data_IF_097417497812
#
_entry.id   IF_097417497812
#
_cell.length_a   1.000
_cell.length_b   1.000
_cell.length_c   1.000
_cell.angle_alpha   90.00
_cell.angle_beta   90.00
_cell.angle_gamma   90.00
#
_symmetry.space_group_name_H-M   'P 1'
#
loop_
_entity.id
_entity.type
_entity.pdbx_description
1 polymer ?
#
# COMPACT_ATOMS: atom_id res chain seq x y z
N UNK A 1 7.11 10.82 18.45
CA UNK A 1 5.96 10.55 16.71
C UNK A 1 4.22 10.75 17.02
N UNK A 2 4.06 10.30 18.45
CA UNK A 2 2.11 10.65 18.40
C UNK A 2 1.73 12.28 18.48
N UNK A 3 2.87 13.01 18.65
CA UNK A 3 2.52 14.39 19.22
C UNK A 3 2.45 15.75 17.85
N UNK A 4 2.90 14.94 16.16
CA UNK A 4 3.25 15.62 15.37
C UNK A 4 3.21 14.79 14.03
N UNK A 5 2.67 15.38 13.30
CA UNK A 5 2.15 14.64 12.01
C UNK A 5 3.63 14.34 11.14
N UNK A 6 4.45 15.78 11.16
CA UNK A 6 5.59 15.12 10.42
C UNK A 6 6.68 15.23 11.73
N UNK A 7 7.46 14.07 11.82
CA UNK A 7 8.58 13.90 12.70
C UNK A 7 9.37 15.50 12.29
N UNK A 8 10.57 15.75 13.90
CA UNK A 8 11.18 16.48 13.53
C UNK A 8 12.51 16.04 13.42
N UNK A 9 12.52 14.14 13.69
CA UNK A 9 14.03 13.69 13.72
C UNK A 9 14.01 13.07 12.34
N UNK A 10 13.40 13.40 11.45
CA UNK A 10 13.78 12.77 9.87
C UNK A 10 15.28 12.92 9.06
N UNK A 11 15.76 14.19 9.55
CA UNK A 11 17.16 14.26 9.02
C UNK A 11 17.96 14.64 10.33
N UNK A 12 18.69 13.46 10.82
CA UNK A 12 19.43 13.74 11.31
C UNK A 12 21.31 13.44 11.34
N UNK A 13 21.83 14.33 11.69
CA UNK A 13 23.32 14.08 11.27
C UNK A 13 23.99 13.25 11.74
N UNK A 14 23.58 12.00 12.40
CA UNK A 14 24.01 10.81 13.04
C UNK A 14 24.11 9.93 11.75
N UNK A 15 23.04 10.04 10.90
CA UNK A 15 23.20 9.08 9.74
C UNK A 15 24.23 9.38 8.67
N UNK A 16 24.64 10.77 8.99
CA UNK A 16 25.76 10.74 8.14
C UNK A 16 25.37 11.36 6.20
N UNK A 17 24.07 11.56 5.94
CA UNK A 17 23.58 12.35 4.75
C UNK A 17 22.16 11.88 4.52
N UNK A 18 21.14 12.36 3.61
CA UNK A 18 20.12 12.29 3.86
C UNK A 18 19.68 10.73 3.15
N UNK A 19 20.22 10.10 2.40
CA UNK A 19 19.90 8.52 1.88
C UNK A 19 20.24 7.47 2.78
N UNK A 20 20.98 7.75 3.78
CA UNK A 20 21.38 7.01 4.63
C UNK A 20 20.40 7.38 6.14
N UNK A 21 19.72 8.58 6.63
CA UNK A 21 18.19 9.13 7.30
C UNK A 21 17.42 8.30 6.40
N UNK A 22 16.55 8.06 5.46
CA UNK A 22 15.38 7.44 4.73
C UNK A 22 15.57 5.81 4.45
N UNK A 23 16.90 5.31 4.79
CA UNK A 23 16.69 3.68 5.07
C UNK A 23 17.22 3.26 6.40
N UNK A 24 17.66 3.88 6.85
CA UNK A 24 18.39 3.79 8.22
C UNK A 24 17.51 4.21 9.70
N UNK A 25 17.26 5.33 9.41
CA UNK A 25 16.54 5.99 10.63
C UNK A 25 15.19 5.27 10.55
N UNK A 26 14.98 4.54 11.86
CA UNK A 26 13.76 4.01 12.10
C UNK A 26 12.57 5.27 11.57
N UNK A 27 12.47 6.22 12.41
CA UNK A 27 11.79 6.95 11.82
C UNK A 27 11.21 7.70 10.51
N UNK A 28 12.58 7.99 9.66
CA UNK A 28 12.35 8.18 8.50
C UNK A 28 11.61 7.20 7.67
N UNK A 29 12.10 5.97 8.09
CA UNK A 29 11.18 5.13 7.10
C UNK A 29 9.85 4.39 7.63
N UNK A 30 9.99 4.66 8.95
CA UNK A 30 8.16 4.47 9.51
C UNK A 30 7.52 5.86 8.47
N UNK A 31 7.77 6.99 8.36
CA UNK A 31 7.03 8.03 7.99
C UNK A 31 6.75 8.17 6.42
N UNK A 32 8.15 7.53 5.44
CA UNK A 32 8.04 7.31 4.57
C UNK A 32 7.44 6.03 4.34
N UNK A 33 6.97 4.62 4.78
CA UNK A 33 6.37 3.38 4.63
C UNK A 33 4.66 4.17 4.67
N UNK A 34 4.19 5.15 6.35
CA UNK A 34 3.15 5.38 5.71
C UNK A 34 2.34 6.08 5.19
N UNK A 35 3.64 7.13 4.43
CA UNK A 35 3.02 8.13 3.42
C UNK A 35 2.93 6.93 1.80
N UNK A 36 3.64 5.82 1.61
CA UNK A 36 3.16 4.98 0.77
C UNK A 36 1.80 4.03 1.00
N UNK A 37 1.73 3.84 2.00
CA UNK A 37 0.05 3.48 2.39
C UNK A 37 -0.92 4.10 2.18
N UNK A 38 -0.82 5.91 2.15
CA UNK A 38 -1.82 6.50 2.71
C UNK A 38 -2.06 6.74 0.65
N UNK A 39 -0.71 6.79 0.21
CA UNK A 39 -0.76 6.69 -1.65
C UNK A 39 -1.39 5.88 -1.96
N UNK A 40 -1.20 4.58 -1.70
CA UNK A 40 -1.14 3.45 -2.18
C UNK A 40 -2.97 3.09 -2.11
N UNK A 41 -3.63 2.93 -0.75
CA UNK A 41 -5.49 3.23 -0.57
C UNK A 41 -5.59 4.48 -1.24
N UNK A 42 -5.20 5.48 -1.64
CA UNK A 42 -5.86 6.42 -2.26
C UNK A 42 -6.02 6.23 -3.90
N UNK A 43 -4.95 5.59 -3.90
CA UNK A 43 -4.63 5.33 -5.49
C UNK A 43 -5.44 4.38 -6.33
N UNK A 44 -5.51 3.24 -5.37
CA UNK A 44 -6.50 1.65 -5.41
C UNK A 44 -8.00 2.18 -5.45
N UNK A 45 -7.76 3.11 -4.22
CA UNK A 45 -9.99 3.84 -4.38
C UNK A 45 -9.76 4.49 -5.49
N UNK A 46 -8.90 5.14 -6.07
CA UNK A 46 -9.16 5.85 -7.40
C UNK A 46 -9.37 5.41 -8.33
N UNK A 47 -8.31 3.83 -8.70
CA UNK A 47 -8.44 3.01 -9.79
C UNK A 47 -10.24 2.51 -9.55
N UNK A 48 -10.47 1.65 -8.28
CA UNK A 48 -11.90 1.09 -8.23
C UNK A 48 -12.83 1.65 -8.95
N UNK A 49 -13.19 3.19 -8.37
CA UNK A 49 -13.94 4.12 -8.81
C UNK A 49 -13.61 4.39 -10.18
N UNK A 50 -13.09 4.72 -10.68
CA UNK A 50 -13.20 4.65 -12.34
C UNK A 50 -13.21 2.91 -13.04
N UNK A 51 -13.28 2.36 -12.59
CA UNK A 51 -13.36 1.00 -13.33
C UNK A 51 -14.97 0.51 -12.56
N UNK A 52 -15.43 1.11 -11.62
CA UNK A 52 -17.03 1.23 -11.48
C UNK A 52 -17.62 1.81 -12.57
N UNK A 53 -17.12 3.19 -12.26
CA UNK A 53 -18.10 4.28 -13.58
C UNK A 53 -18.10 3.85 -15.05
N UNK A 54 -16.84 3.44 -15.19
CA UNK A 54 -16.70 2.70 -16.56
C UNK A 54 -17.83 1.77 -16.65
N UNK A 55 -18.71 0.99 -15.75
CA UNK A 55 -19.19 -0.21 -16.19
C UNK A 55 -18.84 -1.24 -16.29
N UNK A 56 -19.74 -2.43 -16.05
CA UNK A 56 -19.18 -3.67 -16.29
C UNK A 56 -19.51 -4.04 -17.96
N UNK A 57 -19.68 -3.56 -18.83
CA UNK A 57 -20.24 -3.94 -20.15
C UNK A 57 -19.55 -3.05 -21.13
N UNK A 58 -18.41 -1.79 -20.22
CA UNK A 58 -17.02 -1.30 -20.94
C UNK A 58 -15.91 -2.54 -20.37
N UNK A 59 -15.63 -2.84 -18.99
CA UNK A 59 -14.74 -3.11 -18.58
C UNK A 59 -14.75 -4.69 -18.45
N UNK A 60 -15.66 -5.47 -18.57
CA UNK A 60 -16.09 -6.58 -18.08
C UNK A 60 -16.08 -7.08 -16.98
N UNK A 61 -16.03 -8.60 -16.81
CA UNK A 61 -16.27 -8.83 -15.11
C UNK A 61 -15.27 -9.50 -14.61
N UNK A 62 -13.88 -9.60 -15.40
CA UNK A 62 -12.69 -9.78 -14.95
C UNK A 62 -12.22 -8.80 -14.31
N UNK A 63 -11.55 -7.65 -14.87
CA UNK A 63 -11.48 -6.26 -14.68
C UNK A 63 -11.87 -5.56 -13.12
N UNK A 64 -13.41 -5.95 -13.22
CA UNK A 64 -14.15 -5.73 -12.25
C UNK A 64 -13.66 -6.34 -10.97
N UNK A 65 -14.13 -7.79 -11.11
CA UNK A 65 -13.56 -8.32 -9.97
C UNK A 65 -11.68 -8.27 -9.20
N UNK A 66 -10.84 -8.18 -10.37
CA UNK A 66 -9.61 -8.05 -9.62
C UNK A 66 -9.39 -6.42 -9.27
N UNK A 67 -10.29 -5.17 -10.06
CA UNK A 67 -10.36 -3.93 -9.36
C UNK A 67 -10.88 -4.05 -7.62
N UNK A 68 -11.80 -5.33 -7.76
CA UNK A 68 -12.57 -4.80 -6.45
C UNK A 68 -11.21 -6.08 -5.20
N UNK A 69 -10.30 -6.84 -5.89
CA UNK A 69 -9.24 -7.58 -4.96
C UNK A 69 -8.26 -6.65 -4.71
N UNK A 70 -8.05 -5.73 -5.54
CA UNK A 70 -7.26 -4.97 -5.17
C UNK A 70 -7.05 -3.63 -3.84
N UNK A 71 -8.19 -3.54 -4.02
CA UNK A 71 -9.04 -2.41 -2.96
C UNK A 71 -9.19 -3.15 -1.70
N UNK A 72 -9.43 -4.58 -2.22
CA UNK A 72 -9.56 -5.22 -0.67
C UNK A 72 -8.00 -5.43 0.25
N UNK A 73 -7.46 -5.94 -1.15
CA UNK A 73 -6.13 -5.96 -0.74
C UNK A 73 -5.07 -5.30 -0.10
N UNK A 74 -5.40 -3.60 -0.76
CA UNK A 74 -5.17 -2.36 0.17
C UNK A 74 -5.28 -2.14 1.39
N UNK A 75 -6.74 -2.28 1.72
CA UNK A 75 -7.44 -2.05 2.79
C UNK A 75 -7.09 -3.03 3.78
N UNK A 76 -6.69 -4.32 3.48
CA UNK A 76 -6.76 -5.04 4.53
C UNK A 76 -5.40 -5.15 4.95
N UNK A 77 -4.28 -4.89 3.78
CA UNK A 77 -2.82 -4.36 4.09
C UNK A 77 -2.57 -3.77 4.87
N UNK A 78 -3.24 -2.11 4.57
CA UNK A 78 -3.38 -1.48 6.16
C UNK A 78 -3.83 -0.92 6.99
N UNK A 79 -4.63 -1.96 7.42
CA UNK A 79 -5.58 -2.38 8.45
C UNK A 79 -4.24 -3.81 9.26
N UNK A 80 -3.70 -4.13 8.55
CA UNK A 80 -3.12 -5.26 9.27
C UNK A 80 -1.95 -4.57 9.14
N UNK A 81 -1.34 -3.35 9.05
CA UNK A 81 0.10 -2.60 9.25
C UNK A 81 -0.38 -1.84 10.05
N UNK A 82 -1.73 -0.90 10.90
CA UNK A 82 -1.90 -0.53 12.18
C UNK A 82 -2.11 -1.38 12.57
N UNK A 83 -2.63 -2.78 12.87
CA UNK A 83 -2.49 -3.74 13.91
C UNK A 83 -0.77 -3.99 14.57
N UNK A 84 -0.07 -4.05 13.26
CA UNK A 84 1.17 -4.50 13.57
C UNK A 84 1.77 -3.55 14.37
N UNK A 85 1.57 -2.22 14.49
CA UNK A 85 1.82 -1.51 15.15
C UNK A 85 1.29 -1.50 16.52
N UNK A 86 0.03 -1.83 16.75
CA UNK A 86 -0.28 -2.10 17.81
C UNK A 86 0.06 -3.10 18.62
N UNK A 87 0.15 -4.16 18.29
CA UNK A 87 0.44 -5.14 18.83
C UNK A 87 2.56 -5.19 19.30
N UNK A 88 2.90 -4.14 19.06
CA UNK A 88 4.65 -3.89 18.96
C UNK A 88 5.03 -4.88 18.35
N UNK A 89 4.91 -4.66 16.34
CA UNK A 89 5.07 -5.66 15.90
C UNK A 89 5.81 -7.33 16.26
N UNK A 90 4.62 -8.29 16.43
CA UNK A 90 4.95 -9.50 16.87
C UNK A 90 5.17 -10.44 15.74
N UNK A 91 6.51 -10.76 15.71
CA UNK A 91 6.53 -11.91 14.63
C UNK A 91 6.06 -12.23 13.26
N UNK A 92 4.68 -12.72 13.92
CA UNK A 92 3.51 -13.77 12.92
C UNK A 92 2.92 -12.30 12.74
N UNK A 93 2.31 -11.57 13.01
CA UNK A 93 1.65 -10.25 12.45
C UNK A 93 2.65 -9.82 11.33
N UNK A 94 3.70 -9.43 11.87
CA UNK A 94 4.92 -8.76 10.59
C UNK A 94 4.91 -9.60 9.06
N UNK A 95 5.05 -11.05 9.63
CA UNK A 95 4.88 -11.88 8.48
C UNK A 95 3.57 -11.69 7.20
N UNK A 96 3.06 -11.86 8.32
CA UNK A 96 1.07 -12.21 7.53
C UNK A 96 1.19 -10.50 6.77
N UNK A 97 1.76 -9.56 7.68
CA UNK A 97 1.78 -8.35 6.68
C UNK A 97 2.67 -8.19 5.80
N UNK A 98 3.67 -8.80 5.24
CA UNK A 98 4.42 -8.81 4.44
C UNK A 98 4.28 -10.11 3.36
N UNK A 99 3.04 -10.92 3.66
CA UNK A 99 2.31 -12.02 2.60
C UNK A 99 1.47 -10.59 2.69
N UNK A 100 0.53 -10.24 2.91
CA UNK A 100 -0.63 -9.18 2.75
C UNK A 100 -0.02 -7.91 1.42
N UNK A 101 1.40 -7.55 1.52
CA UNK A 101 2.08 -7.08 0.56
C UNK A 101 1.93 -7.72 -0.89
N UNK A 102 2.70 -9.24 -0.89
CA UNK A 102 2.68 -9.97 -1.89
C UNK A 102 1.19 -10.36 -2.37
N UNK A 103 0.07 -10.31 -1.81
CA UNK A 103 -1.53 -10.42 -1.98
C UNK A 103 -1.62 -8.88 -3.00
N UNK A 104 -1.71 -7.79 -2.49
CA UNK A 104 -1.71 -6.78 -2.95
C UNK A 104 -0.66 -6.76 -3.99
N UNK A 105 0.56 -7.70 -4.44
CA UNK A 105 1.09 -6.80 -5.79
C UNK A 105 0.50 -8.28 -6.73
N UNK A 106 0.36 -9.43 -6.34
CA UNK A 106 0.00 -10.15 -7.04
C UNK A 106 -1.43 -10.14 -7.82
N UNK A 107 -2.19 -9.07 -6.99
CA UNK A 107 -3.53 -8.44 -7.38
C UNK A 107 -3.24 -7.33 -8.33
N UNK A 108 -2.65 -6.52 -8.46
CA UNK A 108 -2.16 -5.15 -9.46
C UNK A 108 -1.51 -6.34 -10.54
N UNK A 109 -1.00 -7.22 -10.51
CA UNK A 109 -0.77 -8.00 -11.92
C UNK A 109 -1.37 -8.59 -12.29
N UNK A 110 -2.61 -9.13 -11.74
CA UNK A 110 -4.25 -9.62 -12.72
C UNK A 110 -4.50 -8.87 -13.36
N UNK A 111 -5.13 -8.05 -12.30
CA UNK A 111 -5.51 -6.43 -12.77
C UNK A 111 -4.82 -6.05 -14.21
N UNK A 112 -3.45 -5.56 -14.18
CA UNK A 112 -2.85 -5.34 -15.48
C UNK A 112 -2.81 -6.15 -16.46
N UNK A 113 -2.68 -7.62 -15.99
CA UNK A 113 -2.66 -8.66 -17.59
C UNK A 113 -4.11 -8.99 -18.14
N UNK A 114 -5.52 -8.37 -17.01
CA UNK A 114 -6.67 -8.15 -17.33
C UNK A 114 -6.75 -7.16 -18.21
N UNK A 115 -6.29 -5.66 -18.09
CA UNK A 115 -6.18 -4.79 -18.67
C UNK A 115 -5.85 -5.10 -20.06
N UNK A 116 -4.32 -6.11 -20.51
CA UNK A 116 -3.80 -6.21 -21.31
C UNK A 116 -4.75 -6.93 -22.76
N UNK A 117 -5.45 -7.76 -21.73
CA UNK A 117 -6.32 -8.67 -23.05
C UNK A 117 -7.59 -8.16 -23.02
N UNK A 118 -8.08 -6.79 -22.99
CA UNK A 118 -8.89 -6.08 -23.74
C UNK A 118 -8.55 -5.67 -25.22
N UNK A 119 -8.83 -6.24 -26.12
CA UNK A 119 -9.27 -5.83 -27.50
C UNK A 119 -9.08 -4.57 -27.98
N UNK A 120 -8.44 -3.90 -28.35
CA UNK A 120 -8.19 -2.33 -28.77
C UNK A 120 -9.35 -2.37 -29.97
#
# INVERSE_FOLDING_TARGET
MADRWIPDDLIVSRYGSTVKNFLDNPTAVQFTHRMLAYTTVLTTGLLWIKVMRLGVTCTGPRIRNAAHLVLGAAFGQSLLGITTLLYYVPVSLGSLHQCGGVILLSSLLWFTHCLHNVPK
#
